data_IF_897786552613
#
_entry.id   IF_897786552613
#
_cell.length_a   1.000
_cell.length_b   1.000
_cell.length_c   1.000
_cell.angle_alpha   90.00
_cell.angle_beta   90.00
_cell.angle_gamma   90.00
#
_symmetry.space_group_name_H-M   'P 1'
#
loop_
_entity.id
_entity.type
_entity.pdbx_description
1 polymer ?
#
# COMPACT_ATOMS: atom_id res chain seq x y z
N UNK A 1 -4.04 42.97 9.89
CA UNK A 1 -4.39 42.51 11.28
C UNK A 1 -3.69 41.27 12.17
N UNK A 2 -3.77 41.09 13.51
CA UNK A 2 -3.13 39.98 13.91
C UNK A 2 -4.11 39.31 14.42
N UNK A 3 -4.65 37.59 14.13
CA UNK A 3 -5.11 37.00 14.60
C UNK A 3 -4.73 36.14 16.16
N UNK A 4 -6.05 36.74 16.87
CA UNK A 4 -5.64 36.59 18.61
C UNK A 4 -5.63 35.19 18.82
N UNK A 5 -5.96 34.18 17.90
CA UNK A 5 -6.65 32.49 18.05
C UNK A 5 -4.92 32.01 17.14
N UNK A 6 -4.48 32.08 16.29
CA UNK A 6 -3.15 31.72 15.86
C UNK A 6 -1.85 32.41 15.68
N UNK A 7 -2.30 34.01 16.04
CA UNK A 7 -1.17 35.13 15.72
C UNK A 7 -0.53 35.03 14.20
N UNK A 8 -0.93 34.49 13.43
CA UNK A 8 -1.06 34.70 11.69
C UNK A 8 -1.15 35.95 11.61
N UNK A 9 -0.79 36.55 10.45
CA UNK A 9 -1.14 37.97 10.07
C UNK A 9 -2.37 38.08 8.87
N UNK A 10 -3.17 38.87 9.34
CA UNK A 10 -4.46 38.61 8.08
C UNK A 10 -4.83 40.14 7.68
N UNK A 11 -5.25 40.33 6.02
CA UNK A 11 -5.40 40.73 5.67
C UNK A 11 -6.63 42.18 5.74
N UNK A 12 -6.84 43.16 6.07
CA UNK A 12 -7.66 43.81 7.00
C UNK A 12 -9.45 43.83 6.33
N UNK A 13 -9.44 43.30 5.02
CA UNK A 13 -10.97 42.72 4.49
C UNK A 13 -10.90 41.90 4.70
N UNK A 14 -10.41 40.74 5.60
CA UNK A 14 -11.02 39.40 5.98
C UNK A 14 -11.93 39.29 7.03
N UNK A 15 -13.02 38.45 7.06
CA UNK A 15 -14.20 38.44 7.81
C UNK A 15 -13.67 37.03 8.85
N UNK A 16 -12.71 36.51 8.16
CA UNK A 16 -12.07 35.46 9.06
C UNK A 16 -10.56 35.10 8.29
N UNK A 17 -9.97 34.31 9.51
CA UNK A 17 -8.59 34.07 9.76
C UNK A 17 -8.40 32.65 8.65
N UNK A 18 -7.80 33.62 7.20
CA UNK A 18 -7.37 32.30 6.23
C UNK A 18 -6.74 30.84 6.84
N UNK A 19 -5.85 30.65 8.02
CA UNK A 19 -5.39 29.91 8.52
C UNK A 19 -6.28 29.38 9.28
N UNK A 20 -6.68 29.33 10.31
CA UNK A 20 -7.17 28.83 11.78
C UNK A 20 -9.41 29.03 11.25
N UNK A 21 -9.44 29.93 10.61
CA UNK A 21 -10.98 30.00 10.51
C UNK A 21 -11.66 30.20 11.18
N UNK A 22 -11.14 31.33 12.34
CA UNK A 22 -11.60 32.53 13.28
C UNK A 22 -12.36 33.32 13.03
N UNK A 23 -13.94 33.80 13.45
CA UNK A 23 -13.81 35.16 12.86
C UNK A 23 -13.33 36.39 13.74
N UNK A 24 -13.36 37.42 12.64
CA UNK A 24 -12.71 38.18 13.08
C UNK A 24 -13.42 39.75 13.09
N UNK A 25 -13.51 39.92 14.21
CA UNK A 25 -14.85 41.35 14.62
C UNK A 25 -13.68 42.17 14.50
N UNK A 26 -14.30 42.78 13.60
CA UNK A 26 -13.71 44.52 12.54
C UNK A 26 -14.97 45.45 13.57
N UNK A 27 -13.76 45.97 14.19
CA UNK A 27 -14.39 47.60 15.28
C UNK A 27 -14.97 48.63 14.31
N UNK A 28 -16.11 48.18 14.12
CA UNK A 28 -16.87 49.71 13.56
C UNK A 28 -18.28 48.92 13.53
N UNK A 29 -18.80 49.32 14.73
CA UNK A 29 -20.01 49.70 14.41
C UNK A 29 -20.86 49.36 15.84
N UNK A 30 -20.65 50.67 17.17
CA UNK A 30 -21.69 50.98 18.12
C UNK A 30 -23.13 49.70 18.27
N UNK A 31 -22.63 48.45 18.97
CA UNK A 31 -24.26 48.82 19.57
C UNK A 31 -23.77 48.16 21.23
N UNK A 32 -24.03 49.15 22.11
CA UNK A 32 -23.97 48.77 23.71
C UNK A 32 -25.43 48.01 23.83
N UNK A 33 -25.05 46.80 24.63
CA UNK A 33 -25.62 46.23 25.60
C UNK A 33 -25.04 46.07 26.49
N UNK A 34 -25.13 46.53 27.97
CA UNK A 34 -24.50 46.09 29.09
C UNK A 34 -24.20 44.84 29.57
N UNK A 35 -23.31 44.24 30.76
CA UNK A 35 -22.89 43.58 31.47
C UNK A 35 -24.24 43.02 32.24
N UNK A 36 -23.78 41.76 33.12
CA UNK A 36 -23.61 41.85 34.09
C UNK A 36 -23.63 40.90 34.59
N UNK A 37 -22.39 40.46 35.76
CA UNK A 37 -21.92 38.78 36.45
C UNK A 37 -23.26 37.99 36.39
N UNK A 38 -22.41 36.76 36.65
CA UNK A 38 -22.31 35.65 38.04
C UNK A 38 -21.77 34.26 37.90
N UNK A 39 -20.70 34.52 38.45
CA UNK A 39 -19.77 33.44 39.07
C UNK A 39 -20.82 32.62 39.75
N UNK A 40 -20.85 30.89 39.67
CA UNK A 40 -21.76 29.92 40.08
C UNK A 40 -22.89 29.60 39.45
N UNK A 41 -22.53 28.30 38.35
CA UNK A 41 -23.62 27.56 38.32
C UNK A 41 -22.56 26.36 37.42
N UNK A 42 -23.13 24.81 38.31
CA UNK A 42 -23.20 23.58 37.39
C UNK A 42 -21.48 22.76 36.60
N UNK A 43 -21.52 22.21 38.33
CA UNK A 43 -20.67 21.32 38.38
C UNK A 43 -22.24 20.14 37.41
N UNK A 44 -22.01 19.73 36.04
CA UNK A 44 -22.69 19.56 35.05
C UNK A 44 -22.05 19.30 33.87
N UNK A 45 -21.19 19.80 33.73
CA UNK A 45 -20.65 19.86 32.53
C UNK A 45 -20.08 18.33 31.64
N UNK A 46 -19.29 18.03 32.74
CA UNK A 46 -18.22 17.11 33.03
C UNK A 46 -18.50 15.28 32.02
N UNK A 47 -20.46 15.18 31.79
CA UNK A 47 -20.62 14.05 31.53
C UNK A 47 -20.94 14.28 29.98
N UNK A 48 -21.55 15.39 29.73
CA UNK A 48 -21.49 15.84 28.19
C UNK A 48 -20.10 15.60 27.38
N UNK A 49 -19.01 16.31 27.95
CA UNK A 49 -17.88 16.41 27.29
C UNK A 49 -16.84 15.43 27.13
N UNK A 50 -17.53 14.44 27.87
CA UNK A 50 -17.17 13.14 27.57
C UNK A 50 -17.40 11.83 27.01
N UNK A 51 -18.77 12.37 26.77
CA UNK A 51 -19.70 11.70 25.72
C UNK A 51 -19.08 12.22 24.06
N UNK A 52 -19.34 13.54 24.13
CA UNK A 52 -18.57 13.93 22.62
C UNK A 52 -17.21 13.67 22.21
N UNK A 53 -15.97 13.38 23.12
CA UNK A 53 -14.74 13.23 23.58
C UNK A 53 -14.53 11.70 22.89
N UNK A 54 -15.90 10.48 23.41
CA UNK A 54 -15.75 9.32 23.24
C UNK A 54 -16.55 8.83 21.41
N UNK A 55 -17.24 9.75 20.55
CA UNK A 55 -17.82 9.57 19.93
C UNK A 55 -16.99 10.02 18.17
N UNK A 56 -15.76 11.33 19.18
CA UNK A 56 -14.83 11.54 18.42
C UNK A 56 -13.62 10.65 18.20
N UNK A 57 -13.47 9.42 19.10
CA UNK A 57 -12.64 8.62 19.16
C UNK A 57 -13.06 7.33 18.56
N UNK A 58 -14.29 7.11 18.86
CA UNK A 58 -14.96 6.17 17.95
C UNK A 58 -15.09 5.98 16.45
N UNK A 59 -15.28 7.32 15.88
CA UNK A 59 -15.37 7.68 14.58
C UNK A 59 -13.92 7.60 14.00
N UNK A 60 -12.71 8.01 14.65
CA UNK A 60 -11.64 7.70 14.32
C UNK A 60 -10.94 6.41 13.66
N UNK A 61 -11.50 5.46 14.80
CA UNK A 61 -11.27 4.24 14.99
C UNK A 61 -12.00 3.04 14.02
N UNK A 62 -13.51 3.46 13.09
CA UNK A 62 -14.32 3.13 12.35
C UNK A 62 -13.61 3.78 10.60
N UNK A 63 -12.63 3.33 10.77
CA UNK A 63 -12.37 2.98 8.69
C UNK A 63 -12.31 1.98 8.59
N UNK A 64 -13.93 1.67 8.57
CA UNK A 64 -14.75 0.78 8.06
C UNK A 64 -14.20 0.46 6.43
N UNK A 65 -12.75 -0.52 6.53
CA UNK A 65 -12.51 -1.02 4.69
C UNK A 65 -13.81 -1.29 4.24
N UNK A 66 -14.54 -0.49 3.55
CA UNK A 66 -15.77 -0.96 3.29
C UNK A 66 -14.70 -1.54 1.52
N UNK A 67 -14.21 -2.55 1.90
CA UNK A 67 -13.82 -3.53 0.34
C UNK A 67 -14.93 -4.30 -0.01
N UNK A 68 -15.42 -4.28 -1.01
CA UNK A 68 -16.78 -4.72 -1.67
C UNK A 68 -16.27 -6.43 -1.86
N UNK A 69 -17.13 -7.35 -0.95
CA UNK A 69 -16.95 -8.30 -0.98
C UNK A 69 -16.04 -9.47 -2.25
N UNK A 70 -16.99 -8.89 -3.32
CA UNK A 70 -16.63 -9.67 -4.56
C UNK A 70 -14.70 -9.09 -5.07
N UNK A 71 -14.45 -8.17 -4.72
CA UNK A 71 -13.21 -7.92 -5.08
C UNK A 71 -12.20 -8.17 -4.78
N UNK A 72 -12.52 -8.35 -3.44
CA UNK A 72 -11.27 -9.63 -2.48
C UNK A 72 -11.25 -10.87 -2.94
N UNK A 73 -12.67 -11.58 -4.00
CA UNK A 73 -12.40 -13.11 -4.33
C UNK A 73 -12.03 -13.10 -5.52
N UNK A 74 -11.81 -12.51 -6.49
CA UNK A 74 -10.62 -12.20 -7.46
C UNK A 74 -9.39 -12.28 -7.17
N UNK A 75 -9.06 -11.41 -6.06
CA UNK A 75 -7.69 -11.69 -5.93
C UNK A 75 -7.31 -12.65 -5.64
N UNK A 76 -7.77 -13.02 -4.39
CA UNK A 76 -7.39 -14.57 -3.61
C UNK A 76 -7.83 -15.56 -5.00
N UNK A 77 -8.42 -15.58 -5.86
CA UNK A 77 -8.39 -16.66 -6.79
C UNK A 77 -7.10 -16.71 -7.51
N UNK A 78 -6.97 -15.30 -7.91
CA UNK A 78 -5.84 -14.96 -8.90
C UNK A 78 -4.36 -15.26 -8.05
N UNK A 79 -4.01 -15.36 -7.28
CA UNK A 79 -2.94 -15.37 -6.25
C UNK A 79 -2.92 -17.24 -6.35
N UNK A 80 -3.67 -18.07 -6.30
CA UNK A 80 -4.00 -19.58 -6.10
C UNK A 80 -3.64 -19.81 -7.40
N UNK A 81 -4.19 -19.38 -8.61
CA UNK A 81 -3.52 -19.84 -9.64
C UNK A 81 -2.05 -19.34 -10.34
N UNK A 82 -1.83 -18.03 -9.68
CA UNK A 82 -0.30 -17.83 -10.09
C UNK A 82 0.46 -18.52 -8.83
N UNK A 83 0.33 -19.33 -8.00
CA UNK A 83 1.12 -20.11 -6.62
C UNK A 83 1.00 -21.38 -7.70
N UNK A 84 -0.03 -21.96 -8.26
CA UNK A 84 -0.48 -23.28 -8.89
C UNK A 84 0.99 -23.39 -10.04
N UNK A 85 0.48 -21.95 -11.01
CA UNK A 85 1.02 -21.74 -12.17
C UNK A 85 2.61 -22.00 -12.19
N UNK A 86 3.05 -21.09 -11.16
CA UNK A 86 4.93 -21.16 -10.73
C UNK A 86 5.30 -22.70 -10.14
N UNK A 87 4.33 -23.08 -9.23
CA UNK A 87 4.58 -24.42 -9.10
C UNK A 87 5.09 -25.11 -10.27
N UNK A 88 3.99 -25.64 -11.24
CA UNK A 88 3.96 -26.52 -12.25
C UNK A 88 5.11 -25.90 -13.36
N UNK A 89 5.09 -24.67 -13.48
CA UNK A 89 6.49 -23.88 -14.33
C UNK A 89 7.71 -24.44 -13.80
N UNK A 90 7.81 -24.45 -12.12
CA UNK A 90 9.05 -25.05 -11.46
C UNK A 90 9.09 -26.26 -11.50
N UNK A 91 8.48 -26.98 -11.60
CA UNK A 91 8.75 -28.55 -11.81
C UNK A 91 8.57 -28.39 -13.25
N UNK A 92 8.60 -27.93 -14.17
CA UNK A 92 9.18 -28.59 -15.37
C UNK A 92 10.19 -27.72 -15.89
N UNK A 93 10.65 -26.60 -14.97
CA UNK A 93 12.10 -26.13 -15.09
C UNK A 93 13.52 -27.05 -14.87
N UNK A 94 12.77 -28.28 -13.71
CA UNK A 94 13.74 -28.95 -13.39
C UNK A 94 13.97 -30.63 -13.63
N UNK A 95 13.09 -31.03 -14.44
CA UNK A 95 12.72 -31.99 -15.62
C UNK A 95 14.03 -31.84 -16.89
N UNK A 96 13.79 -30.05 -17.18
CA UNK A 96 14.67 -29.82 -18.69
C UNK A 96 15.96 -29.38 -18.18
N UNK A 97 16.52 -28.87 -16.20
CA UNK A 97 17.70 -28.54 -16.45
C UNK A 97 18.34 -29.77 -16.23
N UNK A 98 17.56 -30.82 -15.50
CA UNK A 98 18.41 -32.61 -15.47
C UNK A 98 19.04 -33.12 -17.25
N UNK A 99 17.75 -32.63 -17.90
CA UNK A 99 18.08 -32.99 -19.55
C UNK A 99 18.74 -32.43 -19.91
N UNK A 100 19.17 -30.85 -19.61
CA UNK A 100 20.19 -30.06 -20.34
C UNK A 100 21.20 -30.50 -19.30
N UNK A 101 22.22 -31.25 -18.36
CA UNK A 101 23.02 -31.55 -17.34
C UNK A 101 23.68 -33.02 -17.92
N UNK A 102 22.39 -33.94 -18.69
CA UNK A 102 22.54 -35.52 -19.36
C UNK A 102 23.56 -34.93 -20.71
N UNK A 103 22.53 -33.94 -21.58
CA UNK A 103 23.69 -34.07 -22.68
C UNK A 103 24.58 -33.13 -22.36
N UNK A 104 24.85 -32.72 -21.47
CA UNK A 104 26.16 -31.73 -21.58
C UNK A 104 27.85 -32.45 -21.21
N UNK A 105 27.13 -33.74 -20.42
CA UNK A 105 28.11 -35.15 -20.22
C UNK A 105 28.18 -35.86 -21.25
N UNK A 106 28.12 -35.80 -22.09
CA UNK A 106 27.77 -36.60 -23.39
C UNK A 106 29.09 -36.82 -23.81
N UNK A 107 30.05 -37.09 -23.47
CA UNK A 107 31.76 -37.39 -24.55
C UNK A 107 31.87 -38.12 -25.35
N UNK A 108 32.69 -37.83 -26.09
CA UNK A 108 33.13 -38.74 -26.93
C UNK A 108 34.88 -39.67 -26.49
N UNK A 109 34.73 -40.98 -26.84
CA UNK A 109 36.00 -41.18 -26.69
C UNK A 109 37.33 -40.55 -27.54
N UNK A 110 36.83 -40.18 -28.52
CA UNK A 110 37.56 -39.10 -29.69
C UNK A 110 37.51 -37.83 -29.71
N UNK A 111 37.32 -37.15 -28.23
CA UNK A 111 37.32 -35.53 -28.08
C UNK A 111 36.68 -34.75 -28.68
N UNK A 112 36.53 -35.19 -29.96
CA UNK A 112 36.41 -34.09 -31.48
C UNK A 112 35.40 -34.13 -32.33
N UNK A 113 34.14 -35.14 -31.94
CA UNK A 113 33.06 -34.94 -32.65
C UNK A 113 31.92 -33.91 -32.66
N UNK A 114 32.27 -33.54 -34.02
CA UNK A 114 30.86 -32.14 -34.47
C UNK A 114 29.58 -32.08 -33.41
N UNK A 115 29.30 -33.24 -33.16
CA UNK A 115 28.10 -33.82 -32.55
C UNK A 115 28.27 -33.55 -31.12
N UNK A 116 29.45 -33.71 -30.43
CA UNK A 116 30.04 -33.54 -29.18
C UNK A 116 29.62 -31.74 -28.63
N UNK A 117 30.23 -30.98 -29.39
CA UNK A 117 30.18 -29.54 -29.20
C UNK A 117 28.71 -28.96 -29.65
N UNK A 118 28.02 -29.57 -30.74
CA UNK A 118 26.68 -29.30 -30.86
C UNK A 118 25.59 -29.61 -29.69
N UNK A 119 25.97 -30.37 -28.88
CA UNK A 119 25.44 -31.26 -28.19
C UNK A 119 25.17 -30.31 -26.67
N UNK A 120 26.49 -29.72 -26.27
CA UNK A 120 27.00 -29.12 -25.67
C UNK A 120 27.05 -27.88 -25.32
N UNK A 121 26.94 -27.00 -26.39
CA UNK A 121 25.99 -25.84 -26.57
C UNK A 121 24.65 -25.60 -26.53
N UNK A 122 24.10 -26.11 -26.86
CA UNK A 122 21.99 -27.09 -26.85
C UNK A 122 22.08 -27.35 -25.30
N UNK A 123 23.05 -27.78 -24.80
CA UNK A 123 22.38 -28.11 -23.09
C UNK A 123 22.92 -26.49 -22.60
N UNK A 124 23.94 -26.28 -23.05
CA UNK A 124 23.97 -25.27 -21.76
C UNK A 124 22.90 -23.58 -22.39
N UNK A 125 22.40 -23.88 -23.90
CA UNK A 125 21.47 -23.16 -24.13
C UNK A 125 19.93 -23.15 -23.35
N UNK A 126 19.84 -24.36 -22.86
CA UNK A 126 18.83 -25.34 -22.04
C UNK A 126 19.02 -24.80 -20.89
N UNK A 127 20.04 -25.12 -19.88
CA UNK A 127 20.60 -24.37 -18.90
C UNK A 127 20.00 -23.34 -18.77
N UNK A 128 20.42 -22.10 -19.18
CA UNK A 128 19.98 -20.57 -19.14
C UNK A 128 18.66 -20.44 -19.40
N UNK A 129 18.22 -20.96 -20.39
CA UNK A 129 16.55 -20.99 -20.18
C UNK A 129 16.16 -21.55 -19.08
N UNK A 130 16.15 -21.82 -18.37
CA UNK A 130 16.02 -22.95 -17.34
C UNK A 130 16.02 -22.08 -15.67
N UNK A 131 17.39 -21.24 -16.13
CA UNK A 131 17.69 -20.43 -14.93
C UNK A 131 16.64 -18.86 -15.34
N UNK A 132 16.47 -18.50 -16.45
CA UNK A 132 15.70 -17.27 -17.20
C UNK A 132 13.73 -17.63 -16.56
N UNK A 133 13.35 -18.51 -16.81
CA UNK A 133 12.35 -18.94 -16.48
C UNK A 133 12.24 -19.29 -14.81
N UNK A 134 13.22 -19.70 -14.06
CA UNK A 134 13.00 -19.28 -12.46
C UNK A 134 13.10 -17.98 -11.96
N UNK A 135 13.72 -16.65 -12.86
CA UNK A 135 13.68 -15.35 -12.63
C UNK A 135 12.07 -14.79 -12.87
N UNK A 136 11.66 -15.38 -13.99
CA UNK A 136 10.51 -15.05 -14.24
C UNK A 136 9.28 -15.01 -13.60
N UNK A 137 9.57 -16.66 -12.82
CA UNK A 137 8.59 -17.04 -12.33
C UNK A 137 8.97 -16.36 -10.67
N UNK A 138 9.45 -16.36 -9.68
CA UNK A 138 9.63 -15.25 -8.77
C UNK A 138 9.40 -13.73 -8.78
N UNK A 139 9.59 -13.24 -10.22
CA UNK A 139 9.16 -11.83 -10.80
C UNK A 139 7.72 -11.92 -10.39
N UNK A 140 7.01 -12.58 -11.03
CA UNK A 140 5.41 -12.96 -11.10
C UNK A 140 5.09 -12.76 -9.56
N UNK A 141 5.57 -13.57 -8.78
CA UNK A 141 5.02 -13.90 -6.97
C UNK A 141 5.40 -12.84 -6.86
N UNK A 142 6.17 -11.73 -6.87
CA UNK A 142 6.89 -10.64 -6.15
C UNK A 142 6.12 -9.28 -6.73
N UNK A 143 5.42 -9.33 -7.96
CA UNK A 143 4.18 -8.36 -8.48
C UNK A 143 2.74 -8.87 -7.90
N UNK A 144 2.61 -10.05 -7.31
CA UNK A 144 1.53 -10.52 -6.81
C UNK A 144 1.34 -10.02 -5.01
N UNK A 145 2.41 -10.38 -4.37
CA UNK A 145 2.65 -9.89 -3.37
C UNK A 145 2.70 -8.53 -3.14
N UNK A 146 3.42 -7.89 -3.93
CA UNK A 146 3.28 -6.38 -3.41
C UNK A 146 1.88 -5.87 -3.75
N UNK A 147 1.20 -6.35 -4.64
CA UNK A 147 -0.17 -6.35 -5.15
C UNK A 147 -1.19 -6.55 -3.91
N UNK A 148 -0.85 -7.38 -2.94
CA UNK A 148 -1.44 -7.67 -1.66
C UNK A 148 -0.96 -6.50 -0.55
N UNK A 149 0.25 -6.22 -0.21
CA UNK A 149 0.53 -5.09 0.25
C UNK A 149 0.30 -3.62 0.41
N UNK A 150 -0.04 -3.69 -0.96
CA UNK A 150 -0.67 -2.42 -1.13
C UNK A 150 -1.98 -2.51 -1.32
N UNK A 151 -2.95 -2.78 -0.97
CA UNK A 151 -4.07 -3.23 -0.47
C UNK A 151 -4.49 -3.32 0.83
N UNK A 152 -3.43 -4.45 2.05
CA UNK A 152 -3.95 -4.17 3.16
C UNK A 152 -3.06 -2.31 3.69
N UNK A 153 -2.33 -1.67 2.92
CA UNK A 153 -1.99 -0.45 3.35
C UNK A 153 -3.27 0.50 3.30
N UNK A 154 -4.19 0.41 2.56
CA UNK A 154 -5.22 1.24 2.38
C UNK A 154 -6.49 1.32 3.48
#
# INVERSE_FOLDING_TARGET
>A
MICAKCSNKIDDDSLFCNVCGSPIKKDGETKVVKDTNSNKKDIKDNSVINEQLKKSYIRLNKKDTKVNGGELGFFIFGLFIAIIGAGLFFAAGEELAAVGESMTTITSVSGDSIAEVYYQDVGKAVKGFAMFCRALGTSVLFMAVMSISKYFKR
#
